data_IF_901996848885
#
_entry.id   IF_901996848885
#
_cell.length_a   1.000
_cell.length_b   1.000
_cell.length_c   1.000
_cell.angle_alpha   90.00
_cell.angle_beta   90.00
_cell.angle_gamma   90.00
#
_symmetry.space_group_name_H-M   'P 1'
#
loop_
_entity.id
_entity.type
_entity.pdbx_description
1 polymer ?
#
# COMPACT_ATOMS: atom_id res chain seq x y z
N UNK A 1 -63.65 -33.17 -30.94
CA UNK A 1 -62.44 -32.94 -31.48
C UNK A 1 -61.65 -31.62 -31.13
N UNK A 2 -60.67 -31.50 -29.85
CA UNK A 2 -60.08 -30.44 -29.02
C UNK A 2 -58.40 -30.58 -29.82
N UNK A 3 -58.05 -29.45 -30.33
CA UNK A 3 -56.91 -29.02 -30.20
C UNK A 3 -55.73 -29.18 -29.16
N UNK A 4 -54.90 -28.90 -28.77
CA UNK A 4 -53.00 -28.35 -29.55
C UNK A 4 -52.23 -28.41 -28.14
N UNK A 5 -51.21 -28.40 -28.33
CA UNK A 5 -49.93 -27.75 -27.40
C UNK A 5 -48.88 -28.65 -27.45
N UNK A 6 -48.15 -28.74 -28.73
CA UNK A 6 -46.40 -28.94 -28.78
C UNK A 6 -46.17 -28.36 -27.37
N UNK A 7 -45.38 -28.66 -26.69
CA UNK A 7 -43.92 -28.26 -25.97
C UNK A 7 -42.99 -29.15 -25.94
N UNK A 8 -42.20 -28.70 -27.05
CA UNK A 8 -40.83 -28.50 -26.82
C UNK A 8 -39.86 -28.16 -25.98
N UNK A 9 -39.68 -28.61 -25.12
CA UNK A 9 -38.31 -27.35 -24.58
C UNK A 9 -37.10 -28.15 -24.48
N UNK A 10 -36.59 -27.70 -25.33
CA UNK A 10 -35.47 -27.75 -25.28
C UNK A 10 -34.19 -26.96 -24.57
N UNK A 11 -33.03 -27.36 -24.47
CA UNK A 11 -31.77 -26.90 -23.61
C UNK A 11 -31.96 -26.64 -22.23
N UNK A 12 -30.66 -26.22 -21.73
CA UNK A 12 -29.43 -26.50 -21.75
C UNK A 12 -28.51 -27.53 -20.78
N UNK A 13 -27.23 -27.81 -20.92
CA UNK A 13 -26.46 -28.74 -19.75
C UNK A 13 -25.64 -27.49 -19.20
N UNK A 14 -26.70 -27.24 -18.30
CA UNK A 14 -25.84 -26.07 -17.41
C UNK A 14 -24.84 -26.89 -16.17
N UNK A 15 -23.38 -26.37 -16.54
CA UNK A 15 -22.69 -26.55 -16.06
C UNK A 15 -22.20 -26.45 -14.29
N UNK A 16 -22.84 -27.74 -13.71
CA UNK A 16 -22.69 -27.65 -12.36
C UNK A 16 -21.32 -27.74 -11.58
N UNK A 17 -20.64 -26.90 -11.69
CA UNK A 17 -19.17 -26.86 -11.28
C UNK A 17 -19.44 -27.40 -10.15
N UNK A 18 -18.35 -28.09 -10.13
CA UNK A 18 -18.20 -28.93 -8.86
C UNK A 18 -17.78 -28.21 -7.70
N UNK A 19 -18.50 -28.75 -6.25
CA UNK A 19 -18.58 -27.94 -5.24
C UNK A 19 -17.18 -27.86 -4.97
N UNK A 20 -16.12 -28.74 -5.40
CA UNK A 20 -14.21 -28.81 -5.10
C UNK A 20 -14.11 -27.45 -6.25
N UNK A 21 -14.48 -27.19 -6.93
CA UNK A 21 -14.05 -25.92 -7.98
C UNK A 21 -14.52 -24.95 -7.47
N UNK A 22 -15.72 -24.86 -7.00
CA UNK A 22 -15.77 -23.51 -5.86
C UNK A 22 -15.26 -23.51 -4.95
N UNK A 23 -14.93 -24.59 -4.09
CA UNK A 23 -14.05 -24.40 -2.97
C UNK A 23 -12.73 -23.63 -3.24
N UNK A 24 -12.36 -24.57 -4.61
CA UNK A 24 -10.85 -24.05 -4.98
C UNK A 24 -11.01 -22.51 -4.87
N UNK A 25 -11.78 -22.09 -6.18
CA UNK A 25 -11.84 -20.93 -6.19
C UNK A 25 -12.05 -19.52 -5.16
N UNK A 26 -12.52 -20.17 -3.84
CA UNK A 26 -12.68 -19.79 -2.39
C UNK A 26 -11.49 -19.34 -1.84
N UNK A 27 -10.74 -20.52 -1.67
CA UNK A 27 -9.52 -20.53 -1.35
C UNK A 27 -8.83 -20.31 -1.87
N UNK A 28 -8.69 -19.62 -3.73
CA UNK A 28 -7.48 -18.98 -4.40
C UNK A 28 -7.79 -17.41 -3.99
N UNK A 29 -8.91 -17.42 -4.27
CA UNK A 29 -9.92 -15.46 -3.67
C UNK A 29 -9.20 -15.36 -2.23
N UNK A 30 -9.19 -16.40 -1.32
CA UNK A 30 -8.59 -16.17 -0.14
C UNK A 30 -7.23 -15.84 0.24
N UNK A 31 -6.19 -16.91 -0.64
CA UNK A 31 -4.64 -16.41 -1.30
C UNK A 31 -4.40 -15.39 -1.54
N UNK A 32 -5.67 -15.04 -2.65
CA UNK A 32 -5.36 -14.14 -3.71
C UNK A 32 -5.34 -12.19 -2.78
N UNK A 33 -5.55 -12.68 -1.42
CA UNK A 33 -5.71 -11.03 -1.12
C UNK A 33 -6.75 -10.75 -0.96
N UNK A 34 -8.20 -10.86 -1.62
CA UNK A 34 -9.25 -10.72 -2.10
C UNK A 34 -9.90 -9.97 -0.42
N UNK A 35 -9.83 -10.51 0.14
CA UNK A 35 -10.50 -10.38 1.52
C UNK A 35 -9.78 -9.14 2.32
N UNK A 36 -8.04 -8.84 1.67
CA UNK A 36 -7.87 -7.71 2.17
C UNK A 36 -8.13 -6.26 1.58
N UNK A 37 -8.85 -6.82 0.40
CA UNK A 37 -9.40 -5.31 -0.76
C UNK A 37 -10.73 -5.25 -0.26
N UNK A 38 -11.27 -5.99 0.68
CA UNK A 38 -13.09 -5.32 0.87
C UNK A 38 -12.95 -5.15 2.12
N UNK A 39 -11.83 -4.88 3.01
CA UNK A 39 -12.01 -4.04 4.18
C UNK A 39 -11.35 -3.03 4.09
N UNK A 40 -11.07 -2.34 3.29
CA UNK A 40 -10.10 -0.97 2.93
C UNK A 40 -11.05 0.18 2.72
N UNK A 41 -12.19 -0.20 2.67
CA UNK A 41 -13.48 1.33 2.41
C UNK A 41 -14.00 2.33 3.24
N UNK A 42 -13.80 1.33 4.75
CA UNK A 42 -14.24 1.62 5.74
C UNK A 42 -13.56 3.09 6.61
N UNK A 43 -12.30 2.76 6.61
CA UNK A 43 -11.29 4.03 6.79
C UNK A 43 -11.15 5.35 6.28
N UNK A 44 -12.37 5.66 5.38
CA UNK A 44 -12.04 7.24 4.21
C UNK A 44 -12.43 8.24 4.94
N UNK A 45 -13.25 7.91 6.51
CA UNK A 45 -14.61 8.95 6.95
C UNK A 45 -14.09 9.71 7.67
N UNK A 46 -12.89 10.33 7.24
CA UNK A 46 -12.25 11.75 7.90
C UNK A 46 -11.02 12.32 7.23
N UNK A 47 -11.01 13.11 5.84
CA UNK A 47 -9.43 13.78 5.40
C UNK A 47 -9.13 14.14 6.65
N UNK A 48 -7.31 12.78 7.25
CA UNK A 48 -6.50 13.57 8.08
C UNK A 48 -5.93 14.71 7.67
N UNK A 49 -6.11 16.21 8.59
CA UNK A 49 -5.65 16.61 8.37
C UNK A 49 -4.09 17.16 8.29
N UNK A 50 -3.17 17.00 8.05
CA UNK A 50 -1.70 16.64 8.41
C UNK A 50 -1.00 18.20 7.96
N UNK A 51 -1.34 18.52 9.37
CA UNK A 51 -0.57 20.17 10.35
C UNK A 51 1.04 20.05 9.93
N UNK A 52 1.37 20.61 8.76
CA UNK A 52 2.68 20.49 8.42
C UNK A 52 3.64 21.76 9.63
N UNK A 53 2.94 22.30 9.85
CA UNK A 53 3.55 23.73 11.03
C UNK A 53 3.87 23.68 12.31
N UNK A 54 3.63 22.22 12.65
CA UNK A 54 3.30 21.03 13.56
C UNK A 54 4.56 20.43 13.81
N UNK A 55 5.52 20.24 12.68
CA UNK A 55 6.82 19.69 12.73
C UNK A 55 8.09 20.65 13.01
N UNK A 56 8.80 19.59 13.69
CA UNK A 56 10.23 19.89 13.77
C UNK A 56 10.21 20.83 12.76
N UNK A 57 11.77 21.67 12.39
CA UNK A 57 12.10 22.37 11.59
C UNK A 57 13.10 21.06 10.59
N UNK A 58 14.09 20.28 11.28
CA UNK A 58 14.48 19.11 11.12
C UNK A 58 13.59 18.23 10.41
N UNK A 59 13.07 17.95 11.25
CA UNK A 59 11.56 16.71 10.21
C UNK A 59 11.20 17.15 8.95
N UNK A 60 10.33 18.48 8.91
CA UNK A 60 10.36 19.21 7.49
C UNK A 60 11.36 19.15 7.02
N UNK A 61 12.91 19.69 6.94
CA UNK A 61 13.84 19.70 6.63
C UNK A 61 14.17 18.46 5.51
N UNK A 62 13.71 17.16 6.45
CA UNK A 62 13.89 15.85 5.99
C UNK A 62 12.64 15.41 4.80
N UNK A 63 11.39 16.01 5.17
CA UNK A 63 10.40 15.76 4.36
C UNK A 63 10.33 16.12 3.13
N UNK A 64 11.03 17.58 3.30
CA UNK A 64 11.41 18.14 1.81
C UNK A 64 12.42 17.54 1.04
N UNK A 65 13.41 17.12 1.90
CA UNK A 65 14.36 16.68 0.88
C UNK A 65 13.94 15.06 -0.05
N UNK A 66 13.44 14.22 0.94
CA UNK A 66 12.34 13.11 0.31
C UNK A 66 11.57 13.27 -1.16
N UNK A 67 10.83 14.39 -0.61
CA UNK A 67 9.56 14.76 -1.44
C UNK A 67 10.37 15.52 -3.05
N UNK A 68 11.45 15.80 -2.68
CA UNK A 68 12.25 16.90 -3.68
C UNK A 68 13.36 15.48 -4.57
N UNK A 69 13.39 14.84 -4.08
CA UNK A 69 14.64 13.47 -4.47
C UNK A 69 13.22 12.83 -5.76
N UNK A 70 11.39 12.81 -5.17
CA UNK A 70 10.66 11.53 -6.14
C UNK A 70 10.52 12.87 -7.62
N UNK A 71 10.53 14.27 -7.45
CA UNK A 71 10.31 14.78 -8.35
C UNK A 71 11.96 14.84 -9.21
N UNK A 72 12.78 14.77 -8.91
CA UNK A 72 13.74 14.34 -9.82
C UNK A 72 14.19 13.38 -10.52
N UNK A 73 13.59 12.11 -9.74
CA UNK A 73 13.86 10.78 -10.13
C UNK A 73 12.29 10.58 -11.37
N UNK A 74 11.24 10.87 -11.18
CA UNK A 74 10.33 11.11 -12.27
C UNK A 74 10.93 11.69 -13.26
N UNK A 75 11.56 13.08 -13.48
CA UNK A 75 12.03 13.91 -14.24
C UNK A 75 12.99 13.47 -14.46
N UNK A 76 14.20 13.04 -14.01
CA UNK A 76 15.41 12.11 -14.81
C UNK A 76 15.10 10.80 -15.56
N UNK A 77 14.35 9.88 -15.58
CA UNK A 77 13.64 8.63 -16.15
C UNK A 77 12.95 9.72 -17.44
N UNK A 78 12.71 10.67 -18.61
CA UNK A 78 12.36 11.58 -18.97
C UNK A 78 13.83 11.73 -19.86
N UNK A 79 14.67 12.17 -19.19
CA UNK A 79 16.37 12.74 -19.85
C UNK A 79 17.32 11.95 -19.94
N UNK A 80 17.66 10.83 -19.94
CA UNK A 80 18.75 10.43 -19.32
C UNK A 80 18.77 8.38 -19.48
N UNK A 81 18.88 7.94 -20.86
CA UNK A 81 19.68 6.81 -21.02
C UNK A 81 20.82 6.96 -21.60
N UNK A 82 21.74 7.74 -20.86
CA UNK A 82 23.16 7.73 -20.59
C UNK A 82 24.03 7.29 -19.49
N UNK A 83 24.90 6.14 -19.60
CA UNK A 83 25.64 5.75 -18.91
C UNK A 83 26.07 6.60 -18.34
N UNK A 84 26.52 6.73 -16.57
CA UNK A 84 27.63 6.38 -16.26
C UNK A 84 26.97 6.61 -14.47
N UNK A 85 27.35 5.16 -13.74
CA UNK A 85 27.55 4.81 -12.57
C UNK A 85 28.89 5.73 -11.70
N UNK A 86 28.14 6.78 -11.26
CA UNK A 86 28.46 7.79 -10.16
C UNK A 86 27.76 7.33 -9.05
N UNK A 87 28.53 6.84 -8.09
CA UNK A 87 28.45 6.23 -7.24
C UNK A 87 27.87 7.58 -6.00
N UNK A 88 25.92 7.82 -6.27
CA UNK A 88 26.20 8.87 -6.17
C UNK A 88 24.91 8.19 -4.98
N UNK A 89 24.88 9.15 -3.37
CA UNK A 89 24.44 9.34 -2.37
C UNK A 89 23.01 9.15 -2.03
N UNK A 90 22.24 7.79 -2.61
CA UNK A 90 20.92 7.79 -2.88
C UNK A 90 20.39 7.04 -1.87
N UNK A 91 19.26 7.56 -1.57
CA UNK A 91 18.09 6.56 -0.41
C UNK A 91 17.70 5.37 -0.54
N UNK A 92 18.70 4.61 0.10
CA UNK A 92 17.61 2.82 -0.10
C UNK A 92 16.35 2.48 0.19
N UNK A 93 16.14 2.94 1.35
CA UNK A 93 15.00 3.31 1.55
C UNK A 93 14.30 4.65 1.79
N UNK A 94 12.93 4.71 0.85
CA UNK A 94 12.01 6.14 0.87
C UNK A 94 11.02 5.70 1.67
N UNK A 95 10.33 6.60 2.19
CA UNK A 95 9.06 6.42 2.90
C UNK A 95 8.31 7.65 2.66
N UNK A 96 7.00 7.71 1.74
CA UNK A 96 6.70 9.05 1.40
C UNK A 96 4.95 8.96 1.90
N UNK A 97 4.77 10.29 2.74
CA UNK A 97 3.51 10.33 3.57
C UNK A 97 3.34 8.67 4.00
N UNK A 98 3.04 8.18 4.57
CA UNK A 98 2.83 6.95 5.19
C UNK A 98 1.86 6.71 6.17
N UNK A 99 0.72 6.55 5.82
CA UNK A 99 -0.42 6.49 7.21
C UNK A 99 -0.93 4.72 7.51
N UNK A 100 -0.94 4.52 8.28
CA UNK A 100 -1.64 3.88 8.86
C UNK A 100 -3.12 4.21 10.10
N UNK A 101 -4.35 3.62 9.52
CA UNK A 101 -5.20 3.77 10.09
C UNK A 101 -5.96 2.05 10.56
N UNK A 102 -5.99 1.66 11.50
CA UNK A 102 -6.72 -0.19 12.28
C UNK A 102 -8.43 0.79 12.23
N UNK A 103 -8.70 -0.67 11.33
CA UNK A 103 -10.23 -0.74 11.84
C UNK A 103 -10.62 -0.26 13.10
N UNK A 104 -12.01 0.10 13.45
CA UNK A 104 -12.52 0.48 14.57
C UNK A 104 -11.67 1.72 15.62
N UNK A 105 -10.62 2.25 15.24
CA UNK A 105 -9.74 3.14 16.01
C UNK A 105 -9.81 4.26 14.90
N UNK A 106 -10.29 5.76 15.96
CA UNK A 106 -10.45 6.91 15.40
C UNK A 106 -9.01 7.75 15.27
N UNK A 107 -8.50 6.97 16.11
CA UNK A 107 -6.88 7.87 15.79
C UNK A 107 -5.46 6.75 14.68
N UNK A 108 -4.89 7.53 14.23
CA UNK A 108 -3.85 7.05 12.80
C UNK A 108 -2.88 6.74 14.29
N UNK A 109 -2.07 4.98 13.84
CA UNK A 109 -1.06 4.50 14.28
C UNK A 109 0.25 5.17 13.40
N UNK A 110 0.10 5.45 12.12
CA UNK A 110 1.36 6.08 11.42
C UNK A 110 0.55 7.42 10.71
N UNK A 111 0.86 8.87 10.69
CA UNK A 111 0.23 10.34 10.11
C UNK A 111 1.49 10.39 9.75
N UNK A 112 1.17 10.66 7.87
CA UNK A 112 2.40 10.79 7.14
C UNK A 112 3.91 10.87 7.08
N UNK A 113 3.80 9.54 7.65
CA UNK A 113 5.94 9.62 7.68
C UNK A 113 6.19 9.57 6.84
N UNK A 114 7.51 10.34 6.24
CA UNK A 114 8.00 10.34 5.42
C UNK A 114 9.52 10.89 5.91
N UNK A 115 10.62 9.76 5.07
CA UNK A 115 11.88 10.08 5.16
C UNK A 115 12.82 9.22 4.33
N UNK A 116 14.10 9.60 4.26
CA UNK A 116 14.89 8.21 3.48
C UNK A 116 16.06 8.13 4.38
N UNK A 117 16.62 6.86 3.73
CA UNK A 117 17.83 6.50 5.04
C UNK A 117 18.56 5.72 3.78
N UNK A 118 20.34 6.33 4.03
CA UNK A 118 20.67 5.61 3.01
C UNK A 118 21.48 4.36 2.88
N UNK A 119 22.25 3.84 2.07
CA UNK A 119 22.63 2.68 2.27
C UNK A 119 23.67 2.82 3.23
N UNK A 120 23.91 1.30 4.28
CA UNK A 120 24.87 1.58 5.21
C UNK A 120 24.80 3.16 7.02
N UNK A 121 23.65 3.35 6.65
CA UNK A 121 22.79 4.35 7.59
C UNK A 121 22.08 3.71 8.55
N UNK A 122 22.11 3.45 9.47
CA UNK A 122 21.36 3.18 10.81
C UNK A 122 20.42 3.93 11.35
N UNK A 123 19.23 3.49 11.10
CA UNK A 123 18.01 4.18 11.23
C UNK A 123 17.08 3.52 12.37
N UNK A 124 17.00 4.45 13.63
CA UNK A 124 16.02 3.91 14.49
C UNK A 124 14.57 4.80 14.88
N UNK A 125 13.62 3.67 14.85
CA UNK A 125 12.39 4.57 15.64
C UNK A 125 12.61 5.05 17.07
N UNK A 126 12.42 5.47 17.91
CA UNK A 126 11.92 6.05 19.37
C UNK A 126 11.05 6.58 19.67
N UNK A 127 10.57 6.20 20.91
CA UNK A 127 9.21 6.91 21.28
C UNK A 127 8.74 5.95 22.27
N UNK A 128 7.50 6.25 23.10
CA UNK A 128 7.40 5.60 24.31
C UNK A 128 6.13 4.69 23.73
N UNK A 129 5.90 3.51 24.66
CA UNK A 129 5.25 2.44 24.14
C UNK A 129 3.70 2.86 23.76
N UNK A 130 3.26 2.32 22.11
CA UNK A 130 2.20 2.93 21.55
C UNK A 130 2.41 4.20 20.81
N UNK A 131 3.34 4.11 20.59
CA UNK A 131 3.70 5.02 19.46
C UNK A 131 4.11 4.60 18.48
N UNK A 132 3.71 3.52 18.38
CA UNK A 132 3.39 2.55 16.71
C UNK A 132 4.89 2.64 15.81
N UNK A 133 5.89 2.69 16.62
CA UNK A 133 6.80 1.92 16.19
C UNK A 133 6.93 0.75 15.75
N UNK A 134 6.56 -0.51 15.95
CA UNK A 134 6.25 -1.91 15.86
C UNK A 134 5.62 -1.68 14.10
N UNK A 135 4.41 -0.94 14.34
CA UNK A 135 3.62 -1.26 13.39
C UNK A 135 4.06 -0.26 11.98
N UNK A 136 5.10 0.25 12.01
CA UNK A 136 5.77 1.14 10.91
C UNK A 136 7.03 -0.12 10.61
N UNK A 137 7.47 -0.75 11.66
CA UNK A 137 8.56 -1.40 10.99
C UNK A 137 7.62 -2.71 10.33
N UNK A 138 7.01 -3.25 10.85
CA UNK A 138 6.00 -4.21 10.09
C UNK A 138 5.56 -4.02 8.74
N UNK A 139 5.51 -2.06 8.37
CA UNK A 139 5.10 -1.82 7.04
C UNK A 139 6.15 -2.12 6.37
N UNK A 140 7.36 -1.51 6.64
CA UNK A 140 8.62 -1.10 5.66
C UNK A 140 9.11 -2.98 5.52
N UNK A 141 9.34 -3.47 6.61
CA UNK A 141 9.29 -5.28 5.72
C UNK A 141 8.43 -6.36 5.03
N UNK A 142 7.31 -4.86 4.76
CA UNK A 142 5.83 -5.85 4.28
C UNK A 142 5.07 -6.64 4.85
N UNK A 143 5.50 -6.96 6.26
CA UNK A 143 4.48 -7.75 7.11
C UNK A 143 2.93 -7.33 7.11
N UNK A 144 2.91 -5.57 7.42
CA UNK A 144 1.97 -5.38 7.22
C UNK A 144 1.92 -4.12 5.89
N UNK A 145 0.56 -3.83 5.63
CA UNK A 145 -0.07 -3.18 4.71
C UNK A 145 -0.35 -1.44 5.28
N UNK A 146 0.39 -0.66 4.71
CA UNK A 146 0.22 0.74 4.95
C UNK A 146 -1.53 1.07 4.15
N UNK A 147 -2.23 1.95 5.10
CA UNK A 147 -3.16 2.57 4.36
C UNK A 147 -3.28 3.69 3.38
N UNK A 148 -2.50 4.58 3.37
CA UNK A 148 -2.05 5.32 2.53
C UNK A 148 -0.52 5.78 2.49
N UNK A 149 0.08 6.17 1.47
CA UNK A 149 1.75 6.36 1.02
C UNK A 149 2.51 5.32 0.34
N UNK A 150 3.58 5.41 -0.16
CA UNK A 150 4.76 4.42 -0.02
C UNK A 150 5.88 4.28 0.56
N UNK A 151 6.17 3.22 0.31
CA UNK A 151 7.71 2.78 0.93
C UNK A 151 8.40 1.91 -0.46
N UNK A 152 9.65 2.13 -0.42
CA UNK A 152 10.49 1.22 -1.62
C UNK A 152 11.64 1.01 -0.76
N UNK A 153 12.09 -0.02 -0.63
CA UNK A 153 13.73 -0.88 -0.25
C UNK A 153 14.16 -1.08 -1.78
N UNK A 154 15.08 -0.55 -1.57
CA UNK A 154 16.22 -0.72 -3.28
C UNK A 154 15.48 -0.62 -4.14
N UNK A 155 14.79 0.40 -4.55
CA UNK A 155 13.76 1.17 -5.46
C UNK A 155 12.44 -0.30 -5.88
N UNK A 156 12.07 -1.33 -5.01
CA UNK A 156 11.38 -1.83 -4.89
C UNK A 156 10.05 -1.36 -4.22
N UNK A 157 8.97 -1.74 -4.24
CA UNK A 157 7.56 -1.63 -3.57
C UNK A 157 7.11 -2.71 -2.93
#
# INVERSE_FOLDING_TARGET
MGSTGSNGIQRDPGSAFSPLIILLLILIAMDSGYFKFRMNLSCLTNPLHFDENTLDSDVLAERRRVLNLNHTATNKNLLNADNNEEGHDTDHLTVHDLVKRFPGRNVCAVNHLTFGAKRGEAFGLLGYNGADKTTTFRILVGDELATEGTAYIDRQC
#
